data_IF_253585971912
#
_entry.id   IF_253585971912
#
_cell.length_a   1.000
_cell.length_b   1.000
_cell.length_c   1.000
_cell.angle_alpha   90.00
_cell.angle_beta   90.00
_cell.angle_gamma   90.00
#
_symmetry.space_group_name_H-M   'P 1'
#
loop_
_entity.id
_entity.type
_entity.pdbx_description
1 polymer ?
#
# COMPACT_ATOMS: atom_id res chain seq x y z
N UNK A 1 -36.25 29.67 39.06
CA UNK A 1 -34.80 30.92 37.81
C UNK A 1 -33.80 30.57 38.34
N UNK A 2 -33.49 31.32 39.07
CA UNK A 2 -31.70 30.88 40.22
C UNK A 2 -31.13 29.38 39.81
N UNK A 3 -31.50 28.74 40.39
CA UNK A 3 -30.84 27.30 40.14
C UNK A 3 -30.77 26.65 38.92
N UNK A 4 -31.59 27.05 38.24
CA UNK A 4 -31.92 26.51 36.45
C UNK A 4 -30.27 27.63 35.93
N UNK A 5 -30.12 28.09 36.22
CA UNK A 5 -29.07 29.09 35.74
C UNK A 5 -27.79 28.77 35.93
N UNK A 6 -27.68 28.14 37.74
CA UNK A 6 -26.67 27.12 37.85
C UNK A 6 -26.28 26.38 37.76
N UNK A 7 -27.08 25.05 36.85
CA UNK A 7 -27.24 24.12 36.77
C UNK A 7 -26.70 24.22 35.22
N UNK A 8 -27.61 24.96 34.13
CA UNK A 8 -26.51 25.32 32.61
C UNK A 8 -25.26 25.78 32.49
N UNK A 9 -24.99 26.90 33.98
CA UNK A 9 -23.41 26.92 33.63
C UNK A 9 -22.68 26.21 34.52
N UNK A 10 -23.12 25.20 35.14
CA UNK A 10 -22.14 23.85 35.22
C UNK A 10 -21.75 22.77 34.29
N UNK A 11 -23.23 22.69 33.63
CA UNK A 11 -23.12 22.00 31.97
C UNK A 11 -22.04 22.79 31.07
N UNK A 12 -21.81 24.08 31.10
CA UNK A 12 -21.36 24.47 29.90
C UNK A 12 -19.76 24.07 30.40
N UNK A 13 -20.00 24.28 31.37
CA UNK A 13 -18.24 24.56 31.75
C UNK A 13 -17.57 22.76 31.88
N UNK A 14 -18.17 22.09 32.04
CA UNK A 14 -18.38 19.98 31.70
C UNK A 14 -18.05 19.95 30.41
N UNK A 15 -18.76 20.58 29.12
CA UNK A 15 -18.67 20.83 27.41
C UNK A 15 -16.83 21.38 27.83
N UNK A 16 -16.94 22.41 27.94
CA UNK A 16 -15.45 23.43 27.68
C UNK A 16 -14.29 22.79 28.08
N UNK A 17 -14.18 22.12 29.15
CA UNK A 17 -13.09 21.35 29.32
C UNK A 17 -13.06 19.99 28.89
N UNK A 18 -14.31 18.95 27.72
CA UNK A 18 -14.62 17.78 27.34
C UNK A 18 -13.67 18.44 26.38
N UNK A 19 -13.89 19.37 25.52
CA UNK A 19 -13.25 19.74 24.07
C UNK A 19 -11.46 19.95 24.44
N UNK A 20 -11.07 20.39 25.52
CA UNK A 20 -9.78 20.13 24.92
C UNK A 20 -8.69 19.16 25.31
N UNK A 21 -9.33 18.09 25.58
CA UNK A 21 -8.74 16.66 24.70
C UNK A 21 -9.34 16.35 23.60
N UNK A 22 -10.10 17.01 22.80
CA UNK A 22 -10.50 16.34 21.47
C UNK A 22 -9.70 16.88 20.13
N UNK A 23 -8.77 18.06 20.92
CA UNK A 23 -7.96 18.76 20.02
C UNK A 23 -6.70 17.61 19.57
N UNK A 24 -6.21 16.84 20.67
CA UNK A 24 -5.13 16.20 20.61
C UNK A 24 -5.23 15.07 19.70
N UNK A 25 -6.57 14.41 20.05
CA UNK A 25 -6.65 13.51 19.16
C UNK A 25 -6.72 13.43 17.61
N UNK A 26 -6.96 14.57 17.09
CA UNK A 26 -6.82 14.92 16.04
C UNK A 26 -5.39 15.48 15.35
N UNK A 27 -4.66 15.29 16.30
CA UNK A 27 -2.95 15.82 15.87
C UNK A 27 -2.11 14.22 15.30
N UNK A 28 -2.77 13.17 16.44
CA UNK A 28 -2.09 11.25 16.47
C UNK A 28 -2.59 10.82 15.16
N UNK A 29 -3.99 11.42 14.80
CA UNK A 29 -4.38 10.65 13.36
C UNK A 29 -3.51 11.60 11.90
N UNK A 30 -3.05 12.47 11.84
CA UNK A 30 -1.92 12.81 10.60
C UNK A 30 -0.65 12.37 10.55
N UNK A 31 -0.22 11.73 11.42
CA UNK A 31 0.97 10.63 11.81
C UNK A 31 0.65 9.79 11.47
N UNK A 32 -0.36 9.18 12.15
CA UNK A 32 -0.28 7.65 11.84
C UNK A 32 -1.21 7.18 10.10
N UNK A 33 -1.44 8.47 9.39
CA UNK A 33 -2.06 8.70 8.10
C UNK A 33 -0.68 8.39 7.37
N UNK A 34 0.60 9.20 7.49
CA UNK A 34 1.83 9.42 7.01
C UNK A 34 2.63 7.64 7.19
N UNK A 35 2.54 6.85 8.26
CA UNK A 35 3.21 6.16 8.08
C UNK A 35 2.32 4.77 7.61
N UNK A 36 1.32 4.95 7.57
CA UNK A 36 0.13 4.11 6.49
C UNK A 36 0.58 4.56 5.08
N UNK A 37 1.00 5.58 4.88
CA UNK A 37 1.75 5.66 3.48
C UNK A 37 2.78 5.02 3.04
N UNK A 38 3.72 5.31 3.81
CA UNK A 38 4.93 4.57 3.87
C UNK A 38 5.10 3.55 3.50
N UNK A 39 4.49 2.58 4.66
CA UNK A 39 3.87 1.08 4.95
C UNK A 39 3.37 0.74 3.31
N UNK A 40 2.30 1.14 2.60
CA UNK A 40 2.15 1.11 1.71
C UNK A 40 3.46 0.86 0.22
N UNK A 41 3.81 2.07 0.14
CA UNK A 41 4.80 1.57 -0.77
C UNK A 41 6.02 1.13 -0.66
N UNK A 42 6.48 0.73 1.00
CA UNK A 42 7.04 -0.06 0.97
C UNK A 42 6.70 -1.88 0.99
N UNK A 43 5.36 -2.07 1.07
CA UNK A 43 4.52 -3.35 0.59
C UNK A 43 4.49 -3.37 -1.00
N UNK A 44 4.30 -1.68 -1.44
CA UNK A 44 3.75 -2.08 -3.44
C UNK A 44 5.32 -2.59 -3.86
N UNK A 45 6.62 -1.80 -3.20
CA UNK A 45 7.44 -2.21 -3.77
C UNK A 45 8.24 -3.42 -3.42
N UNK A 46 8.04 -4.34 -2.46
CA UNK A 46 7.97 -5.45 -2.20
C UNK A 46 7.26 -6.84 -2.33
N UNK A 47 5.87 -6.21 -3.05
CA UNK A 47 4.55 -7.23 -3.85
C UNK A 47 5.05 -7.19 -5.42
N UNK A 48 5.58 -5.91 -6.19
CA UNK A 48 5.94 -5.88 -7.09
C UNK A 48 7.14 -6.45 -7.40
N UNK A 49 7.58 -7.54 -6.43
CA UNK A 49 8.97 -8.54 -7.48
C UNK A 49 8.53 -8.90 -8.42
N UNK A 50 8.46 -8.63 -9.64
CA UNK A 50 7.88 -9.31 -11.08
C UNK A 50 8.68 -10.35 -11.00
N UNK A 51 8.22 -11.65 -11.24
CA UNK A 51 8.38 -12.91 -10.83
C UNK A 51 7.86 -13.70 -12.09
N UNK A 52 8.51 -14.74 -12.99
CA UNK A 52 7.88 -15.61 -14.02
C UNK A 52 7.26 -16.38 -12.91
N UNK A 53 5.57 -16.45 -13.56
CA UNK A 53 4.52 -17.42 -13.08
C UNK A 53 4.64 -18.45 -13.74
N UNK A 54 4.58 -18.32 -15.30
CA UNK A 54 4.39 -19.64 -16.27
C UNK A 54 5.34 -19.34 -17.37
N UNK A 55 5.36 -20.24 -17.84
CA UNK A 55 6.27 -20.48 -19.14
C UNK A 55 5.37 -21.39 -20.49
N UNK A 56 5.21 -20.85 -21.27
CA UNK A 56 4.78 -21.79 -22.53
C UNK A 56 5.68 -21.44 -23.76
N UNK A 57 5.57 -22.50 -24.59
CA UNK A 57 6.19 -22.77 -25.45
C UNK A 57 5.03 -22.22 -26.92
N UNK A 58 5.98 -21.36 -27.42
CA UNK A 58 5.19 -21.03 -28.44
C UNK A 58 5.06 -22.25 -29.97
N UNK A 59 3.57 -22.12 -30.57
CA UNK A 59 3.34 -22.96 -31.54
C UNK A 59 4.43 -23.20 -32.61
N UNK A 60 5.16 -22.21 -33.18
CA UNK A 60 6.74 -22.15 -34.13
C UNK A 60 7.67 -23.11 -33.32
N UNK A 61 7.81 -23.02 -32.34
CA UNK A 61 8.50 -23.48 -31.77
C UNK A 61 10.28 -22.80 -31.55
N UNK A 62 10.07 -21.32 -32.14
CA UNK A 62 10.84 -19.92 -32.01
C UNK A 62 11.22 -19.79 -30.43
N UNK A 63 10.93 -19.67 -29.44
CA UNK A 63 10.84 -19.77 -27.96
C UNK A 63 9.80 -19.74 -27.20
N UNK A 64 9.65 -19.20 -26.34
CA UNK A 64 9.15 -19.18 -25.09
C UNK A 64 8.44 -17.83 -24.98
N UNK A 65 6.67 -18.01 -24.77
CA UNK A 65 5.74 -16.92 -24.06
C UNK A 65 6.39 -17.22 -22.33
N UNK A 66 6.61 -16.37 -21.53
CA UNK A 66 6.73 -16.21 -20.22
C UNK A 66 5.59 -15.23 -19.92
N UNK A 67 5.06 -16.20 -18.46
CA UNK A 67 3.82 -14.99 -17.86
C UNK A 67 4.38 -14.37 -16.94
N UNK A 68 4.03 -13.31 -16.61
CA UNK A 68 4.80 -12.37 -15.34
C UNK A 68 3.80 -12.44 -14.23
N UNK A 69 4.42 -12.29 -13.07
CA UNK A 69 3.60 -12.36 -11.77
C UNK A 69 2.44 -10.69 -11.84
N UNK A 70 2.34 -10.15 -12.62
CA UNK A 70 1.90 -8.70 -12.67
C UNK A 70 0.53 -8.99 -14.28
N UNK A 71 0.66 -10.27 -14.42
CA UNK A 71 0.34 -10.55 -16.00
C UNK A 71 0.77 -10.14 -17.35
N UNK A 72 1.87 -9.15 -17.19
CA UNK A 72 2.49 -9.40 -18.33
C UNK A 72 3.16 -10.74 -19.02
N UNK A 73 3.45 -10.42 -20.52
CA UNK A 73 3.57 -11.38 -21.25
C UNK A 73 4.82 -11.29 -21.90
N UNK A 74 6.21 -11.97 -22.11
CA UNK A 74 7.46 -11.49 -22.49
C UNK A 74 7.75 -12.85 -23.56
N UNK A 75 8.29 -12.44 -24.93
CA UNK A 75 8.16 -12.92 -25.69
C UNK A 75 10.17 -13.70 -25.81
N UNK A 76 10.74 -14.98 -25.75
CA UNK A 76 11.47 -15.10 -24.91
C UNK A 76 12.04 -16.30 -26.36
N UNK A 77 12.87 -15.84 -27.56
CA UNK A 77 13.05 -16.08 -28.43
C UNK A 77 14.26 -16.67 -28.68
N UNK A 78 14.75 -18.29 -29.05
CA UNK A 78 16.06 -18.66 -29.62
C UNK A 78 17.03 -18.19 -30.03
N UNK A 79 18.02 -17.76 -28.92
CA UNK A 79 19.31 -16.92 -30.08
C UNK A 79 19.32 -18.08 -31.62
N UNK A 80 20.14 -16.84 -32.48
CA UNK A 80 20.23 -17.30 -33.48
C UNK A 80 21.75 -18.40 -33.19
N UNK A 81 22.75 -18.34 -32.25
CA UNK A 81 23.24 -19.15 -32.03
C UNK A 81 23.42 -20.10 -30.03
N UNK A 82 22.87 -20.87 -29.97
CA UNK A 82 22.55 -21.00 -28.52
C UNK A 82 24.09 -21.19 -27.84
N UNK A 83 24.98 -20.08 -27.81
CA UNK A 83 25.57 -20.00 -26.50
C UNK A 83 24.95 -19.74 -25.60
N UNK A 84 26.01 -20.58 -24.29
CA UNK A 84 25.22 -20.96 -23.25
C UNK A 84 25.37 -19.44 -22.38
N UNK A 85 24.34 -18.79 -21.66
CA UNK A 85 24.42 -17.75 -21.22
C UNK A 85 25.20 -17.71 -19.78
N UNK A 86 26.11 -17.12 -19.63
CA UNK A 86 27.03 -16.79 -18.35
C UNK A 86 25.69 -17.02 -17.45
N UNK A 87 26.71 -17.90 -16.52
CA UNK A 87 25.74 -18.17 -14.95
C UNK A 87 26.10 -17.14 -14.02
N UNK A 88 24.89 -16.19 -13.62
CA UNK A 88 24.62 -15.28 -12.77
C UNK A 88 24.62 -15.66 -11.48
#
# INVERSE_FOLDING_TARGET
>A
MKRIFTVVALAVVIILAGCTDLDDIYRQLDEQKKDLANVKQLINAATNELSVVSYKELDDKSGYELTMSDGSKIILKHGARGEPGEQG
#
